data_IF_861187295385
#
_entry.id   IF_861187295385
#
_cell.length_a   1.000
_cell.length_b   1.000
_cell.length_c   1.000
_cell.angle_alpha   90.00
_cell.angle_beta   90.00
_cell.angle_gamma   90.00
#
_symmetry.space_group_name_H-M   'P 1'
#
loop_
_entity.id
_entity.type
_entity.pdbx_description
1 polymer ?
#
# COMPACT_ATOMS: atom_id res chain seq x y z
N UNK A 1 -2.39 -99.16 -29.29
CA UNK A 1 -2.57 -97.77 -28.57
C UNK A 1 -2.85 -98.40 -27.22
N UNK A 2 -1.62 -98.17 -26.85
CA UNK A 2 -1.16 -98.66 -25.20
C UNK A 2 -1.64 -97.57 -24.15
N UNK A 3 -2.26 -97.66 -23.31
CA UNK A 3 -3.40 -96.12 -22.45
C UNK A 3 -1.81 -96.66 -21.43
N UNK A 4 -1.21 -95.84 -21.21
CA UNK A 4 -0.22 -95.26 -19.87
C UNK A 4 -1.23 -95.43 -19.24
N UNK A 5 -0.70 -96.25 -17.90
CA UNK A 5 -2.03 -96.52 -16.44
C UNK A 5 -0.65 -95.66 -15.15
N UNK A 6 -1.64 -93.99 -15.62
CA UNK A 6 -0.76 -93.10 -14.87
C UNK A 6 -1.08 -93.28 -13.43
N UNK A 7 -0.13 -93.33 -12.58
CA UNK A 7 -0.50 -93.91 -11.00
C UNK A 7 -1.41 -92.79 -10.03
N UNK A 8 -2.27 -93.21 -9.73
CA UNK A 8 -3.41 -92.13 -9.22
C UNK A 8 -2.91 -91.23 -8.18
N UNK A 9 -1.88 -91.53 -7.46
CA UNK A 9 -1.03 -91.08 -6.16
C UNK A 9 -0.07 -90.32 -7.01
N UNK A 10 1.00 -90.58 -8.06
CA UNK A 10 1.73 -89.63 -8.16
C UNK A 10 1.07 -88.08 -8.98
N UNK A 11 0.10 -88.60 -10.02
CA UNK A 11 -0.73 -87.33 -10.64
C UNK A 11 -1.48 -86.53 -9.19
N UNK A 12 -1.49 -86.78 -8.27
CA UNK A 12 -2.46 -85.90 -7.20
C UNK A 12 -1.06 -85.48 -6.19
N UNK A 13 -0.04 -85.57 -6.53
CA UNK A 13 1.06 -85.09 -5.58
C UNK A 13 1.41 -84.24 -6.72
N UNK A 14 1.70 -84.59 -7.75
CA UNK A 14 2.31 -83.50 -8.32
C UNK A 14 1.09 -82.45 -8.69
N UNK A 15 0.17 -82.92 -9.40
CA UNK A 15 -0.85 -81.47 -9.04
C UNK A 15 -0.92 -80.93 -7.89
N UNK A 16 -0.86 -81.35 -6.49
CA UNK A 16 -0.47 -80.60 -5.14
C UNK A 16 0.49 -79.43 -5.38
N UNK A 17 1.94 -79.84 -5.72
CA UNK A 17 2.75 -79.76 -5.72
C UNK A 17 2.68 -78.13 -7.11
N UNK A 18 2.15 -78.50 -8.00
CA UNK A 18 1.66 -77.08 -8.93
C UNK A 18 0.51 -76.41 -7.98
N UNK A 19 -0.09 -76.40 -7.54
CA UNK A 19 -1.21 -75.55 -6.86
C UNK A 19 -0.39 -75.10 -5.48
N UNK A 20 0.35 -75.85 -4.94
CA UNK A 20 1.31 -74.75 -3.91
C UNK A 20 2.38 -73.65 -4.76
N UNK A 21 3.30 -73.93 -5.69
CA UNK A 21 3.91 -73.61 -6.84
C UNK A 21 3.33 -72.21 -6.93
N UNK A 22 1.47 -72.34 -7.68
CA UNK A 22 0.69 -71.42 -8.21
C UNK A 22 0.65 -70.31 -7.03
N UNK A 23 0.48 -70.78 -5.65
CA UNK A 23 -0.33 -69.97 -4.44
C UNK A 23 0.78 -69.51 -4.12
N UNK A 24 1.94 -69.98 -4.12
CA UNK A 24 3.75 -69.45 -3.62
C UNK A 24 3.71 -67.58 -4.59
N UNK A 25 3.25 -68.14 -6.38
CA UNK A 25 3.30 -66.98 -7.20
C UNK A 25 3.14 -65.92 -7.13
N UNK A 26 1.04 -66.66 -6.60
CA UNK A 26 0.40 -65.53 -6.38
C UNK A 26 0.22 -64.70 -4.88
N UNK A 27 0.96 -65.26 -4.17
CA UNK A 27 1.15 -64.39 -2.48
C UNK A 27 1.96 -63.92 -2.94
N UNK A 28 3.30 -63.68 -3.99
CA UNK A 28 4.04 -62.72 -3.90
C UNK A 28 3.85 -61.62 -5.09
N UNK A 29 3.09 -61.97 -6.24
CA UNK A 29 2.29 -60.63 -6.71
C UNK A 29 1.47 -60.30 -5.91
N UNK A 30 0.73 -60.40 -5.24
CA UNK A 30 -0.14 -59.63 -4.06
C UNK A 30 0.62 -59.09 -3.24
N UNK A 31 1.76 -59.31 -2.86
CA UNK A 31 3.04 -58.25 -1.97
C UNK A 31 3.20 -57.41 -2.93
N UNK A 32 4.19 -57.65 -3.87
CA UNK A 32 4.69 -56.55 -4.68
C UNK A 32 3.39 -55.46 -5.26
N UNK A 33 2.12 -56.00 -5.24
CA UNK A 33 0.89 -55.29 -5.42
C UNK A 33 0.86 -54.30 -4.41
N UNK A 34 0.72 -54.93 -3.25
CA UNK A 34 0.46 -53.62 -2.10
C UNK A 34 1.58 -52.85 -1.79
N UNK A 35 2.63 -53.07 -1.83
CA UNK A 35 3.59 -52.11 -1.85
C UNK A 35 3.30 -51.12 -2.70
N UNK A 36 3.30 -51.35 -4.07
CA UNK A 36 3.08 -50.21 -4.96
C UNK A 36 1.78 -49.66 -4.77
N UNK A 37 1.05 -49.84 -4.06
CA UNK A 37 -0.56 -49.30 -3.30
C UNK A 37 -0.20 -48.23 -2.65
N UNK A 38 0.90 -48.64 -1.63
CA UNK A 38 1.09 -48.56 -0.50
C UNK A 38 2.52 -47.11 -1.05
N UNK A 39 3.28 -47.18 -2.44
CA UNK A 39 4.02 -46.15 -2.51
C UNK A 39 3.29 -44.79 -3.16
N UNK A 40 2.32 -45.69 -4.12
CA UNK A 40 1.37 -44.44 -4.47
C UNK A 40 0.65 -44.22 -3.66
N UNK A 41 -0.07 -44.25 -2.69
CA UNK A 41 -0.52 -43.43 -1.81
C UNK A 41 0.38 -42.54 -0.85
N UNK A 42 1.27 -43.11 -0.65
CA UNK A 42 2.63 -41.98 -0.23
C UNK A 42 2.95 -41.16 -0.93
N UNK A 43 3.09 -41.04 -1.86
CA UNK A 43 3.06 -40.31 -3.15
C UNK A 43 2.24 -39.08 -3.46
N UNK A 44 0.68 -39.79 -3.04
CA UNK A 44 -0.66 -39.08 -3.17
C UNK A 44 -0.58 -38.14 -2.32
N UNK A 45 -0.28 -38.38 -1.11
CA UNK A 45 0.04 -37.50 0.26
C UNK A 45 0.93 -36.95 0.45
N UNK A 46 1.88 -37.42 -0.42
CA UNK A 46 3.04 -35.99 -0.63
C UNK A 46 2.50 -34.65 -1.62
N UNK A 47 2.19 -35.66 -3.01
CA UNK A 47 1.88 -34.12 -3.76
C UNK A 47 0.49 -33.48 -2.97
N UNK A 48 -0.64 -34.05 -2.34
CA UNK A 48 -1.78 -33.41 -1.22
C UNK A 48 -1.04 -32.15 -0.82
N UNK A 49 -0.32 -32.42 -0.41
CA UNK A 49 0.95 -31.66 1.04
C UNK A 49 1.20 -30.56 0.40
N UNK A 50 1.90 -31.02 -0.90
CA UNK A 50 2.61 -29.68 -1.47
C UNK A 50 1.77 -28.87 -2.51
N UNK A 51 0.74 -29.12 -3.07
CA UNK A 51 -0.40 -28.42 -3.36
C UNK A 51 -1.43 -27.93 -2.12
N UNK A 52 -1.36 -28.43 -1.37
CA UNK A 52 -2.32 -27.40 0.38
C UNK A 52 -1.22 -25.83 0.51
N UNK A 53 0.37 -26.44 0.29
CA UNK A 53 1.03 -25.28 0.73
C UNK A 53 1.20 -24.23 -0.57
N UNK A 54 1.04 -24.72 -2.10
CA UNK A 54 1.28 -23.73 -2.96
C UNK A 54 0.04 -23.03 -2.96
N UNK A 55 -1.22 -23.59 -2.79
CA UNK A 55 -2.46 -22.92 -2.50
C UNK A 55 -2.55 -22.13 -1.39
N UNK A 56 -1.94 -22.41 -0.32
CA UNK A 56 -1.80 -21.43 0.69
C UNK A 56 -0.69 -20.45 -0.09
N UNK A 57 0.15 -20.32 -0.78
CA UNK A 57 1.36 -19.23 -0.87
C UNK A 57 0.22 -18.65 -2.12
N UNK A 58 0.31 -18.87 -2.80
CA UNK A 58 -1.09 -18.46 -3.88
C UNK A 58 -2.14 -17.62 -3.02
N UNK A 59 -2.47 -17.59 -2.02
CA UNK A 59 -3.62 -17.35 -0.99
C UNK A 59 -2.93 -15.86 -0.52
N UNK A 60 -1.41 -16.09 -0.03
CA UNK A 60 -1.07 -14.67 0.67
C UNK A 60 -0.62 -13.87 -0.27
N UNK A 61 0.14 -14.53 -1.76
CA UNK A 61 0.39 -13.70 -2.50
C UNK A 61 -0.59 -12.64 -2.94
N UNK A 62 -1.83 -13.30 -3.44
CA UNK A 62 -2.86 -12.60 -3.93
C UNK A 62 -3.39 -11.72 -2.56
N UNK A 63 -3.43 -12.07 -1.44
CA UNK A 63 -3.66 -10.96 -0.41
C UNK A 63 -2.72 -9.77 -0.23
N UNK A 64 -1.64 -9.95 -0.83
CA UNK A 64 -0.58 -9.25 -0.84
C UNK A 64 -0.81 -8.42 -1.72
N UNK A 65 -0.99 -8.53 -3.02
CA UNK A 65 -1.12 -7.65 -4.46
C UNK A 65 -2.63 -6.94 -4.21
N UNK A 66 -3.74 -7.25 -3.48
CA UNK A 66 -4.66 -6.65 -2.95
C UNK A 66 -4.57 -5.65 -2.29
N UNK A 67 -3.71 -5.53 -1.57
CA UNK A 67 -2.98 -4.62 -0.11
C UNK A 67 -2.23 -3.65 -1.13
N UNK A 68 -1.42 -4.17 -2.12
CA UNK A 68 -0.97 -2.87 -3.12
C UNK A 68 -2.02 -2.35 -3.62
N UNK A 69 -2.83 -2.46 -4.45
CA UNK A 69 -3.64 -2.26 -5.32
C UNK A 69 -4.59 -1.13 -4.58
N UNK A 70 -4.75 -1.57 -3.39
CA UNK A 70 -5.82 -0.83 -2.58
C UNK A 70 -4.74 0.33 -2.11
N UNK A 71 -3.41 0.40 -1.47
CA UNK A 71 -2.36 1.58 -1.74
C UNK A 71 -2.49 2.66 -2.60
N UNK A 72 -2.16 1.85 -3.80
CA UNK A 72 -2.45 2.85 -5.39
C UNK A 72 -3.45 3.43 -5.30
N UNK A 73 -4.41 2.40 -5.54
CA UNK A 73 -5.65 2.99 -5.57
C UNK A 73 -6.41 4.82 -4.94
N UNK A 74 -5.51 4.33 -3.64
CA UNK A 74 -5.73 5.27 -2.46
C UNK A 74 -4.90 6.53 -3.32
N UNK A 75 -3.73 6.27 -3.18
CA UNK A 75 -2.98 7.17 -3.62
C UNK A 75 -2.88 8.43 -5.24
N UNK A 76 -3.48 7.37 -5.91
CA UNK A 76 -3.56 7.62 -7.74
C UNK A 76 -5.05 8.36 -7.29
N UNK A 77 -6.09 8.82 -6.67
CA UNK A 77 -7.26 9.18 -6.46
C UNK A 77 -6.89 10.49 -6.04
N UNK A 78 -5.99 10.73 -4.98
CA UNK A 78 -5.41 11.94 -4.18
C UNK A 78 -4.87 12.66 -5.34
N UNK A 79 -3.70 12.27 -6.26
CA UNK A 79 -2.99 12.66 -6.94
C UNK A 79 -3.78 13.02 -8.07
N UNK A 80 -4.63 12.65 -8.69
CA UNK A 80 -5.80 12.72 -9.40
C UNK A 80 -6.78 14.49 -9.05
N UNK A 81 -7.09 13.77 -8.17
CA UNK A 81 -7.70 15.36 -7.29
C UNK A 81 -7.18 17.07 -7.31
N UNK A 82 -5.54 16.48 -7.04
CA UNK A 82 -4.90 17.67 -7.23
C UNK A 82 -4.52 18.01 -7.95
N UNK A 83 -4.37 17.14 -9.40
CA UNK A 83 -4.14 17.63 -10.46
C UNK A 83 -5.11 18.00 -11.20
N UNK A 84 -6.67 17.95 -11.05
CA UNK A 84 -7.48 18.11 -11.67
C UNK A 84 -7.73 19.65 -11.45
N UNK A 85 -7.36 20.10 -10.13
CA UNK A 85 -7.23 21.05 -9.78
C UNK A 85 -6.66 22.11 -10.18
N UNK A 86 -5.34 21.66 -10.53
CA UNK A 86 -4.58 22.69 -11.10
C UNK A 86 -4.75 22.76 -12.53
N UNK A 87 -5.28 22.29 -13.11
CA UNK A 87 -5.80 22.28 -15.00
C UNK A 87 -6.77 22.70 -14.97
N UNK A 88 -8.10 22.83 -14.36
CA UNK A 88 -9.05 23.80 -13.65
C UNK A 88 -8.25 25.27 -13.56
N UNK A 89 -7.46 25.24 -13.05
CA UNK A 89 -6.89 26.53 -12.32
C UNK A 89 -6.12 27.22 -13.70
N UNK A 90 -5.23 26.59 -14.16
CA UNK A 90 -4.53 26.57 -15.54
C UNK A 90 -5.66 27.27 -16.94
N UNK A 91 -6.67 27.12 -16.96
CA UNK A 91 -7.64 27.44 -18.01
C UNK A 91 -7.59 28.72 -17.97
N UNK A 92 -7.40 30.06 -16.78
CA UNK A 92 -7.48 31.30 -16.71
C UNK A 92 -6.39 31.44 -17.71
N UNK A 93 -5.15 31.08 -17.61
CA UNK A 93 -3.76 31.61 -18.16
C UNK A 93 -3.65 31.09 -19.48
N UNK A 94 -4.21 29.45 -19.96
CA UNK A 94 -3.58 29.30 -21.33
C UNK A 94 -4.87 29.32 -21.98
N UNK A 95 -6.40 29.44 -21.68
CA UNK A 95 -7.39 30.03 -22.33
C UNK A 95 -8.34 31.25 -22.23
N UNK A 96 -7.50 32.39 -21.04
CA UNK A 96 -8.07 33.64 -21.00
C UNK A 96 -9.80 33.34 -20.59
N UNK A 97 -9.92 31.98 -19.61
CA UNK A 97 -11.00 31.93 -18.76
C UNK A 97 -11.18 32.70 -17.90
N UNK A 98 -12.51 33.35 -17.59
CA UNK A 98 -13.14 33.90 -16.24
C UNK A 98 -13.08 32.87 -15.36
N UNK A 99 -12.20 33.14 -13.90
CA UNK A 99 -12.39 32.00 -12.90
C UNK A 99 -13.83 31.68 -11.93
N UNK A 100 -14.66 32.67 -12.46
CA UNK A 100 -15.89 32.59 -12.33
C UNK A 100 -16.77 31.37 -13.04
N UNK A 101 -15.96 30.64 -13.77
CA UNK A 101 -16.34 29.45 -14.80
C UNK A 101 -15.82 27.98 -14.49
N UNK A 102 -14.72 28.46 -13.30
CA UNK A 102 -14.37 27.38 -13.14
C UNK A 102 -15.13 26.20 -12.33
N UNK A 103 -15.24 24.91 -12.72
CA UNK A 103 -15.30 24.13 -12.11
C UNK A 103 -15.32 23.62 -10.48
N UNK A 104 -15.89 24.07 -9.94
CA UNK A 104 -15.73 24.72 -8.10
C UNK A 104 -15.91 23.23 -7.44
N UNK A 105 -16.83 22.35 -8.03
CA UNK A 105 -16.71 20.95 -7.53
C UNK A 105 -14.99 20.71 -8.19
N UNK A 106 -14.63 20.74 -8.75
CA UNK A 106 -13.19 20.26 -9.00
C UNK A 106 -12.02 21.11 -8.12
N UNK A 107 -12.05 21.75 -8.15
CA UNK A 107 -11.66 23.17 -7.55
C UNK A 107 -11.19 22.71 -5.84
N UNK A 108 -12.73 22.57 -5.55
CA UNK A 108 -12.99 22.14 -3.82
C UNK A 108 -12.24 20.63 -3.78
N UNK A 109 -12.52 19.38 -4.36
CA UNK A 109 -12.12 18.08 -4.21
C UNK A 109 -10.40 18.53 -4.20
N UNK A 110 -9.87 19.24 -5.13
CA UNK A 110 -8.52 19.15 -5.06
C UNK A 110 -7.83 19.91 -4.29
N UNK A 111 -8.69 20.59 -3.43
CA UNK A 111 -8.44 21.36 -2.23
C UNK A 111 -8.27 20.90 -1.07
N UNK A 112 -9.41 20.16 -1.00
CA UNK A 112 -10.12 18.97 0.32
C UNK A 112 -8.19 18.23 0.20
N UNK A 113 -8.27 17.65 -1.09
CA UNK A 113 -7.16 16.42 -1.45
C UNK A 113 -5.39 16.69 -1.11
N UNK A 114 -5.57 18.28 -1.37
CA UNK A 114 -4.40 18.73 -0.79
C UNK A 114 -3.81 19.35 0.34
N UNK A 115 -5.18 19.53 1.48
CA UNK A 115 -5.34 20.71 2.60
C UNK A 115 -5.47 19.97 3.93
N UNK A 116 -6.45 18.50 3.77
CA UNK A 116 -6.87 17.58 4.33
C UNK A 116 -6.06 16.87 4.91
N UNK A 117 -6.17 16.33 6.18
CA UNK A 117 -5.21 15.31 6.71
C UNK A 117 -5.98 13.94 5.78
N UNK A 118 -5.45 12.97 5.74
CA UNK A 118 -5.93 11.45 4.88
C UNK A 118 -5.72 10.40 5.42
N UNK A 119 -5.22 9.76 6.60
CA UNK A 119 -5.10 8.87 7.25
C UNK A 119 -4.67 7.86 6.46
N UNK A 120 -5.45 7.64 5.72
CA UNK A 120 -5.20 6.37 4.98
C UNK A 120 -4.59 6.15 4.05
N UNK A 121 -4.24 7.57 3.28
CA UNK A 121 -3.28 7.87 2.14
C UNK A 121 -1.87 8.05 2.89
N UNK A 122 -1.79 8.90 3.83
CA UNK A 122 -0.46 9.16 4.61
C UNK A 122 0.35 7.46 5.02
N UNK A 123 -0.76 6.38 5.54
CA UNK A 123 -0.59 5.22 5.88
C UNK A 123 -0.04 4.55 5.04
N UNK A 124 -0.32 4.69 3.70
CA UNK A 124 -0.54 3.92 2.22
C UNK A 124 0.76 4.30 1.17
N UNK A 125 1.05 5.87 1.61
CA UNK A 125 2.38 6.05 1.25
C UNK A 125 3.54 5.51 2.46
N UNK A 126 3.79 5.49 4.03
CA UNK A 126 4.01 4.84 4.71
C UNK A 126 4.98 3.39 4.91
N UNK A 127 3.15 2.82 3.81
CA UNK A 127 3.83 1.24 4.39
C UNK A 127 3.79 0.72 2.80
N UNK A 128 3.19 1.38 1.84
CA UNK A 128 4.11 1.63 0.55
C UNK A 128 5.08 1.76 0.27
N UNK A 129 5.62 0.81 -0.71
CA UNK A 129 7.58 1.50 -0.87
C UNK A 129 7.41 2.52 -2.08
N UNK A 130 6.73 3.46 -1.61
CA UNK A 130 6.58 4.91 -2.68
C UNK A 130 7.47 6.15 -2.26
N UNK A 131 8.09 5.88 -0.79
CA UNK A 131 9.18 6.77 -0.15
C UNK A 131 10.64 6.08 -0.20
N UNK A 132 11.70 6.77 -0.80
CA UNK A 132 13.33 6.43 -0.23
C UNK A 132 13.41 6.30 1.03
N UNK A 133 13.79 5.81 1.74
CA UNK A 133 14.59 5.30 2.86
C UNK A 133 14.53 6.52 4.08
N UNK A 134 15.40 7.20 3.69
CA UNK A 134 15.98 8.84 4.59
C UNK A 134 14.40 9.36 4.40
N UNK A 135 13.29 9.71 3.29
CA UNK A 135 12.06 10.14 3.96
C UNK A 135 11.21 9.43 4.38
N UNK A 136 11.35 8.29 4.54
CA UNK A 136 10.44 7.13 5.19
C UNK A 136 10.81 7.29 6.94
N UNK A 137 12.37 7.87 6.95
CA UNK A 137 12.92 7.67 8.27
C UNK A 137 12.52 8.56 8.88
N UNK A 138 12.46 10.19 8.00
CA UNK A 138 12.28 11.35 8.62
C UNK A 138 10.07 11.82 8.83
N UNK A 139 9.40 10.83 7.82
CA UNK A 139 8.49 11.15 8.41
C UNK A 139 7.71 10.03 9.11
N UNK A 140 8.07 8.89 9.01
CA UNK A 140 7.70 7.96 10.26
C UNK A 140 6.96 8.70 11.82
N UNK A 141 7.74 9.16 12.06
CA UNK A 141 7.97 9.63 13.28
C UNK A 141 6.71 10.79 13.51
N UNK A 142 6.02 11.45 12.24
CA UNK A 142 5.50 12.01 12.46
C UNK A 142 4.02 11.70 12.51
N UNK A 143 3.65 10.93 11.69
CA UNK A 143 2.68 9.79 11.33
C UNK A 143 1.20 9.60 13.00
N UNK A 144 2.41 9.18 14.11
CA UNK A 144 1.28 9.34 15.03
C UNK A 144 1.25 10.40 15.96
N UNK A 145 2.16 11.90 15.49
CA UNK A 145 1.86 13.10 16.00
C UNK A 145 0.56 13.99 15.30
N UNK A 146 -0.03 13.38 14.18
CA UNK A 146 -1.11 13.59 13.39
C UNK A 146 -1.92 13.00 13.40
N UNK A 147 -2.00 11.53 13.90
CA UNK A 147 -2.49 10.50 13.69
C UNK A 147 -3.03 10.09 15.29
N UNK A 148 -2.90 10.87 15.84
CA UNK A 148 -3.32 10.38 17.32
C UNK A 148 -2.58 9.14 18.32
N UNK A 149 -1.37 9.15 17.82
CA UNK A 149 -0.73 8.12 18.74
C UNK A 149 -0.75 6.35 17.56
N UNK A 150 -1.65 6.73 16.50
CA UNK A 150 -1.17 5.47 15.73
C UNK A 150 -0.31 5.50 14.89
N UNK A 151 0.20 3.96 14.48
CA UNK A 151 1.29 3.45 13.42
C UNK A 151 0.35 3.72 12.80
N UNK A 152 1.45 3.39 11.19
CA UNK A 152 0.43 3.55 10.11
C UNK A 152 0.14 2.31 9.52
N UNK A 153 0.37 1.41 9.37
CA UNK A 153 -0.01 -0.01 9.98
C UNK A 153 -1.43 -0.46 10.52
N UNK A 154 -1.80 0.59 11.78
CA UNK A 154 -2.77 0.18 12.34
C UNK A 154 -3.98 1.08 12.61
N UNK A 155 -3.88 2.14 11.47
CA UNK A 155 -4.80 2.91 10.99
C UNK A 155 -6.17 2.89 10.48
N UNK A 156 -6.08 1.97 9.30
CA UNK A 156 -7.52 1.13 8.92
C UNK A 156 -8.13 0.64 10.01
N UNK A 157 -7.32 -0.25 11.13
CA UNK A 157 -8.08 -0.57 11.93
C UNK A 157 -9.36 -0.35 13.21
N UNK A 158 -9.28 1.15 12.89
CA UNK A 158 -10.50 2.14 13.93
C UNK A 158 -11.63 1.79 12.96
N UNK A 159 -12.21 2.16 13.81
CA UNK A 159 -14.17 2.21 13.74
C UNK A 159 -13.86 3.77 12.09
N UNK A 160 -15.10 3.31 11.39
CA UNK A 160 -15.47 4.30 10.38
C UNK A 160 -15.28 5.85 10.60
N UNK A 161 -16.11 5.81 11.87
CA UNK A 161 -16.34 7.57 12.44
C UNK A 161 -15.27 8.10 13.39
N UNK A 162 -14.11 7.16 13.91
CA UNK A 162 -12.82 7.10 14.57
C UNK A 162 -11.74 7.15 13.46
N UNK A 163 -11.64 6.59 12.46
CA UNK A 163 -10.65 7.54 11.07
C UNK A 163 -11.57 8.78 11.01
N UNK A 164 -12.35 8.83 10.37
CA UNK A 164 -12.78 9.98 10.09
C UNK A 164 -12.52 11.51 11.13
N UNK A 165 -12.44 11.27 12.61
CA UNK A 165 -11.99 12.25 14.06
C UNK A 165 -11.11 12.23 13.87
N UNK A 166 -10.63 11.74 13.21
CA UNK A 166 -8.78 11.25 13.08
C UNK A 166 -7.91 11.86 12.00
N UNK A 167 -8.94 11.83 11.05
CA UNK A 167 -8.06 12.72 9.84
C UNK A 167 -9.07 14.18 10.14
N UNK A 168 -9.81 14.31 10.75
CA UNK A 168 -10.45 15.95 11.23
C UNK A 168 -9.41 16.63 11.98
N UNK A 169 -9.34 16.23 13.15
CA UNK A 169 -8.09 16.52 13.82
C UNK A 169 -6.71 16.63 13.75
N UNK A 170 -6.43 15.60 12.54
CA UNK A 170 -4.98 15.44 12.24
C UNK A 170 -5.19 16.68 11.13
N UNK A 171 -6.11 17.00 10.34
CA UNK A 171 -6.28 18.65 9.62
C UNK A 171 -5.87 19.76 10.62
N UNK A 172 -6.54 19.83 11.68
CA UNK A 172 -6.17 20.47 12.40
C UNK A 172 -5.11 21.17 12.88
N UNK A 173 -3.95 19.66 13.25
CA UNK A 173 -2.97 19.66 13.92
C UNK A 173 -2.30 20.24 12.69
N UNK A 174 -1.84 19.63 11.48
CA UNK A 174 -1.58 20.08 10.54
C UNK A 174 -1.16 21.24 9.99
N UNK A 175 -2.70 21.91 9.98
CA UNK A 175 -2.87 23.27 9.89
C UNK A 175 -2.25 24.24 10.90
N UNK A 176 -2.47 23.89 12.03
CA UNK A 176 -1.92 24.70 12.97
C UNK A 176 -0.29 25.01 12.89
N UNK A 177 -0.03 23.56 13.07
CA UNK A 177 2.01 23.31 12.56
C UNK A 177 2.26 24.46 11.61
N UNK A 178 1.65 24.76 10.72
CA UNK A 178 1.99 25.50 9.25
C UNK A 178 1.75 26.69 9.48
N UNK A 179 0.65 27.18 10.24
CA UNK A 179 0.51 28.44 10.45
C UNK A 179 1.42 28.72 12.23
N UNK A 180 2.55 28.75 12.54
CA UNK A 180 3.05 28.69 14.11
C UNK A 180 2.14 28.63 15.14
N UNK A 181 1.40 27.95 15.26
CA UNK A 181 0.69 27.72 15.88
C UNK A 181 -0.65 29.03 16.41
N UNK A 182 -0.93 29.22 15.44
CA UNK A 182 -2.41 30.48 15.49
C UNK A 182 -3.39 29.96 15.36
N UNK A 183 -4.29 30.06 15.98
CA UNK A 183 -5.85 29.68 15.99
C UNK A 183 -6.35 28.92 17.32
N UNK A 184 -5.26 29.28 18.46
CA UNK A 184 -5.43 28.02 19.66
C UNK A 184 -6.86 27.74 20.03
N UNK A 185 -7.77 28.91 19.68
CA UNK A 185 -9.07 28.79 20.49
C UNK A 185 -10.16 27.56 19.66
N UNK A 186 -9.87 28.01 18.57
CA UNK A 186 -10.62 26.91 17.20
C UNK A 186 -9.52 25.80 17.66
N UNK A 187 -8.29 25.67 17.78
CA UNK A 187 -8.03 24.00 18.37
C UNK A 187 -8.27 23.47 19.68
N UNK A 188 -8.29 24.31 20.33
CA UNK A 188 -8.84 23.85 22.01
C UNK A 188 -10.61 23.12 21.47
N UNK A 189 -11.18 23.84 21.14
CA UNK A 189 -12.58 23.45 20.67
C UNK A 189 -12.47 22.10 19.97
N UNK A 190 -11.87 21.90 18.67
CA UNK A 190 -11.60 20.95 18.37
C UNK A 190 -10.90 19.63 19.03
N UNK A 191 -9.65 19.91 20.07
CA UNK A 191 -9.39 19.01 21.05
C UNK A 191 -10.68 18.55 21.90
N UNK A 192 -11.38 19.06 21.99
CA UNK A 192 -12.46 19.31 23.21
C UNK A 192 -13.70 18.31 22.38
N UNK A 193 -13.82 18.17 20.97
CA UNK A 193 -14.69 17.47 20.73
C UNK A 193 -14.30 16.51 20.22
N UNK A 194 -12.86 15.74 20.24
CA UNK A 194 -12.18 14.91 19.63
C UNK A 194 -11.76 13.77 21.13
N UNK A 195 -11.76 14.87 21.97
CA UNK A 195 -11.88 13.71 23.49
C UNK A 195 -13.02 13.10 24.08
N UNK A 196 -14.32 14.20 23.43
CA UNK A 196 -15.54 13.20 23.64
C UNK A 196 -15.55 11.86 23.02
N UNK A 197 -15.47 12.35 21.36
CA UNK A 197 -15.71 11.12 20.74
C UNK A 197 -14.60 9.90 21.33
N UNK A 198 -13.65 10.21 21.68
CA UNK A 198 -12.47 9.07 22.02
C UNK A 198 -13.47 8.10 23.45
N UNK A 199 -13.35 9.16 24.31
CA UNK A 199 -13.81 8.52 25.78
C UNK A 199 -15.20 7.52 24.91
N UNK A 200 -16.10 8.41 24.15
CA UNK A 200 -17.42 7.57 23.92
C UNK A 200 -16.99 5.98 23.06
N UNK A 201 -16.21 6.25 22.43
CA UNK A 201 -15.18 4.85 21.64
C UNK A 201 -14.63 3.79 23.05
N UNK A 202 -14.33 4.21 23.89
CA UNK A 202 -13.76 3.44 24.81
C UNK A 202 -15.18 2.72 25.96
N UNK A 203 -16.12 3.77 26.33
CA UNK A 203 -17.22 3.53 26.70
C UNK A 203 -18.10 2.44 26.08
N UNK A 204 -18.09 2.87 24.84
CA UNK A 204 -19.79 1.94 23.94
C UNK A 204 -19.03 0.31 23.06
N UNK A 205 -17.34 0.79 22.81
CA UNK A 205 -16.89 -0.19 21.88
C UNK A 205 -17.88 -0.35 20.45
N UNK A 206 -16.99 -1.21 19.67
CA UNK A 206 -16.60 -0.26 18.18
C UNK A 206 -18.56 -0.44 17.50
N UNK A 207 -19.25 -1.42 17.89
CA UNK A 207 -20.49 -1.52 17.00
C UNK A 207 -21.49 -0.47 17.69
N UNK A 208 -21.59 -0.09 18.53
CA UNK A 208 -22.14 0.80 19.47
C UNK A 208 -21.85 2.36 19.17
N UNK A 209 -20.92 2.54 19.25
CA UNK A 209 -20.03 3.81 18.67
C UNK A 209 -20.15 3.96 17.34
N UNK A 210 -20.82 3.42 15.97
CA UNK A 210 -21.22 3.82 14.63
C UNK A 210 -22.09 3.92 14.74
N UNK A 211 -23.22 3.95 15.97
CA UNK A 211 -24.56 4.42 15.77
C UNK A 211 -25.07 5.71 16.84
N UNK A 212 -23.69 5.72 17.50
CA UNK A 212 -24.11 7.15 18.61
C UNK A 212 -24.49 8.37 18.07
N UNK A 213 -25.24 8.95 18.33
CA UNK A 213 -25.90 10.38 18.31
C UNK A 213 -24.77 11.59 18.36
N UNK A 214 -24.04 11.24 19.77
CA UNK A 214 -23.71 12.19 20.40
C UNK A 214 -22.19 11.97 19.56
N UNK A 215 -21.52 10.74 19.31
CA UNK A 215 -20.24 11.03 18.23
C UNK A 215 -20.19 11.34 17.21
N UNK A 216 -21.59 11.18 16.20
CA UNK A 216 -22.35 11.68 15.35
C UNK A 216 -22.06 13.05 15.24
N UNK A 217 -22.83 14.12 16.24
CA UNK A 217 -22.77 15.79 16.46
C UNK A 217 -21.46 16.17 16.59
N UNK A 218 -20.62 15.59 17.69
CA UNK A 218 -18.96 15.71 17.73
C UNK A 218 -18.51 15.52 16.49
N UNK A 219 -18.54 14.63 16.00
CA UNK A 219 -18.25 14.39 14.47
C UNK A 219 -18.00 15.83 13.54
N UNK A 220 -19.19 15.99 13.90
CA UNK A 220 -20.04 17.09 12.69
C UNK A 220 -19.06 18.29 13.41
N UNK A 221 -18.93 18.44 14.26
CA UNK A 221 -18.76 19.78 14.96
C UNK A 221 -16.83 19.44 14.46
N UNK A 222 -16.27 18.91 14.85
CA UNK A 222 -15.43 18.54 14.27
C UNK A 222 -14.28 18.70 12.79
N UNK A 223 -15.75 17.66 12.31
CA UNK A 223 -15.67 18.86 10.37
C UNK A 223 -15.28 20.24 10.31
N UNK A 224 -16.64 21.11 11.36
CA UNK A 224 -16.54 22.22 11.21
C UNK A 224 -15.55 23.18 11.33
N UNK A 225 -14.43 22.63 12.59
CA UNK A 225 -13.33 23.36 13.08
C UNK A 225 -12.63 22.95 12.09
N UNK A 226 -12.06 21.89 11.66
CA UNK A 226 -11.02 21.64 10.21
C UNK A 226 -11.37 22.51 9.02
N UNK A 227 -12.70 22.72 8.49
CA UNK A 227 -13.51 23.34 7.56
C UNK A 227 -12.82 24.72 7.65
N UNK A 228 -12.68 25.25 9.17
CA UNK A 228 -12.96 26.70 9.36
C UNK A 228 -11.38 26.80 9.25
N UNK A 229 -10.80 26.45 9.71
CA UNK A 229 -8.91 26.31 10.05
C UNK A 229 -8.76 26.10 8.82
N UNK A 230 -8.79 25.24 7.42
CA UNK A 230 -8.29 25.19 6.50
C UNK A 230 -8.71 26.13 6.43
N UNK A 231 -10.02 27.03 5.79
CA UNK A 231 -10.25 28.22 5.06
C UNK A 231 -9.51 29.39 5.84
N UNK A 232 -9.08 29.54 6.69
CA UNK A 232 -8.60 30.97 7.35
C UNK A 232 -6.80 30.61 6.88
N UNK A 233 -6.36 29.37 6.92
CA UNK A 233 -5.09 29.12 6.19
C UNK A 233 -5.39 29.56 4.54
N UNK A 234 -5.39 28.69 4.12
CA UNK A 234 -5.74 29.50 2.22
C UNK A 234 -6.00 30.88 2.18
N UNK A 235 -6.73 31.66 3.04
CA UNK A 235 -6.35 32.95 3.44
C UNK A 235 -5.64 33.78 3.50
N UNK A 236 -4.57 33.20 4.32
CA UNK A 236 -3.09 34.04 4.88
C UNK A 236 -2.56 33.14 3.66
N UNK A 237 -2.48 32.29 2.75
CA UNK A 237 -1.54 32.25 1.59
C UNK A 237 -1.39 32.66 0.68
N UNK A 238 -2.80 33.23 0.21
CA UNK A 238 -3.36 34.12 -0.77
C UNK A 238 -2.90 35.38 -0.47
N UNK A 239 -2.82 36.08 0.89
CA UNK A 239 -2.57 36.87 0.78
C UNK A 239 -0.77 37.42 0.60
N UNK A 240 -0.41 36.41 1.23
CA UNK A 240 1.32 36.47 0.81
C UNK A 240 1.33 36.03 -0.40
N UNK A 241 0.99 35.52 -1.12
CA UNK A 241 1.08 35.34 -2.69
C UNK A 241 0.80 36.22 -3.53
N UNK A 242 -0.25 37.53 -3.20
CA UNK A 242 -0.30 39.33 -3.54
C UNK A 242 0.60 39.87 -3.28
N UNK A 243 1.70 39.26 -1.86
CA UNK A 243 2.86 40.49 -1.82
C UNK A 243 3.99 39.63 -2.28
N UNK A 244 4.17 38.38 -3.35
CA UNK A 244 5.01 38.02 -3.80
C UNK A 244 4.86 38.16 -5.63
N UNK A 245 4.37 38.76 -6.05
CA UNK A 245 3.81 38.52 -7.54
C UNK A 245 4.91 39.11 -8.53
N UNK A 246 6.02 38.87 -8.43
CA UNK A 246 7.13 39.03 -9.26
C UNK A 246 7.30 37.47 -10.09
N UNK A 247 6.55 37.01 -10.32
CA UNK A 247 6.46 35.94 -11.71
C UNK A 247 6.56 36.74 -13.06
N UNK A 248 7.60 37.35 -13.66
CA UNK A 248 8.16 37.31 -14.85
C UNK A 248 7.76 36.57 -15.89
N UNK A 249 7.16 36.63 -17.08
CA UNK A 249 7.05 35.88 -17.79
C UNK A 249 8.04 34.71 -18.24
N UNK A 250 8.48 33.12 -18.48
CA UNK A 250 9.18 32.17 -18.75
C UNK A 250 9.98 33.02 -19.43
N UNK A 251 11.42 33.07 -19.13
CA UNK A 251 12.40 33.27 -19.68
C UNK A 251 12.86 31.84 -20.73
N UNK A 252 12.67 32.29 -22.41
CA UNK A 252 12.77 31.58 -23.41
C UNK A 252 14.20 30.91 -23.15
N UNK A 253 14.48 29.55 -22.88
CA UNK A 253 15.74 28.90 -22.93
C UNK A 253 16.30 29.38 -24.32
N UNK A 254 17.42 30.41 -24.07
CA UNK A 254 18.15 30.32 -25.61
C UNK A 254 18.99 28.79 -26.04
N UNK A 255 19.34 28.44 -27.03
CA UNK A 255 19.79 27.42 -27.47
C UNK A 255 21.53 27.28 -26.52
N UNK A 256 21.97 26.59 -25.92
CA UNK A 256 23.22 26.47 -25.42
C UNK A 256 24.05 26.24 -26.20
N UNK A 257 25.10 27.48 -26.43
CA UNK A 257 25.97 27.50 -27.14
C UNK A 257 27.03 26.50 -26.52
N UNK A 258 27.52 25.26 -27.49
CA UNK A 258 28.85 24.66 -26.87
C UNK A 258 29.98 25.29 -26.58
N UNK A 259 30.42 25.10 -25.75
CA UNK A 259 31.82 25.91 -25.46
C UNK A 259 33.42 24.85 -26.80
N UNK A 260 33.45 26.43 -27.05
CA UNK A 260 34.84 25.81 -27.74
C UNK A 260 35.93 25.05 -27.53
N UNK A 261 36.07 23.87 -27.62
CA UNK A 261 37.13 23.00 -27.20
C UNK A 261 38.22 23.57 -27.79
N UNK A 262 39.31 24.34 -27.57
CA UNK A 262 40.65 24.67 -28.21
C UNK A 262 41.96 23.57 -27.86
N UNK A 263 43.06 23.35 -28.86
CA UNK A 263 43.82 22.52 -28.88
C UNK A 263 44.55 22.41 -27.90
N UNK A 264 45.22 21.53 -26.91
CA UNK A 264 46.36 21.38 -26.55
C UNK A 264 47.47 20.99 -27.41
N UNK A 265 48.41 21.63 -28.01
CA UNK A 265 49.69 21.54 -28.53
C UNK A 265 50.27 20.84 -27.55
N UNK A 266 50.60 19.43 -27.61
CA UNK A 266 51.37 18.55 -26.58
C UNK A 266 53.16 19.19 -27.32
N UNK A 267 53.87 19.87 -26.60
CA UNK A 267 55.03 20.27 -26.92
C UNK A 267 56.06 19.35 -25.46
N UNK A 268 57.06 18.45 -26.41
CA UNK A 268 57.78 17.33 -25.76
C UNK A 268 58.51 17.52 -24.68
N UNK A 269 58.96 16.91 -23.69
CA UNK A 269 60.29 17.84 -22.64
C UNK A 269 61.15 16.40 -22.80
N UNK A 270 62.08 16.34 -23.62
CA UNK A 270 62.89 15.44 -23.71
C UNK A 270 63.78 15.06 -22.10
N UNK A 271 64.07 13.33 -22.24
CA UNK A 271 64.72 13.08 -20.48
C UNK A 271 66.04 13.48 -20.76
N UNK A 272 66.67 14.02 -19.40
CA UNK A 272 67.87 13.87 -18.72
C UNK A 272 68.63 12.83 -19.04
N UNK A 273 70.01 12.83 -20.20
CA UNK A 273 71.12 11.86 -19.75
C UNK A 273 71.69 11.22 -18.45
N UNK A 274 71.21 10.28 -18.27
CA UNK A 274 72.55 9.87 -16.93
C UNK A 274 74.12 9.42 -17.63
N UNK A 275 75.05 9.73 -16.98
CA UNK A 275 76.25 9.16 -17.59
C UNK A 275 76.64 8.25 -16.42
N UNK A 276 76.87 7.58 -16.16
CA UNK A 276 78.31 6.74 -15.66
C UNK A 276 77.83 5.75 -15.02
#
# INVERSE_FOLDING_TARGET
MARSKINPAYFWKERCQELEARIVEQDQEIREKTQQLEDADNHARFVETERKALKQELEDFRLEMETEQKKMKILARIGTDVRIRYLEQAKSQVMGLNPANFNAKFIQRGNDAAHRAYGAADAALLTGNFLEDEEKAHLTGVFPLIYDGLSPQKYGGMPAKMLQAIDYQGSVVSVYAQNNGSMIKDKQAAADSMNFIKDKHLQLGDGVFEEDEGVTHHLKRLREFADLIITKARRYDASLATSSTTYGPPQTLTPLEKPAIAPKFYQGRRPPRRNK
#
